data_IF_343690554216
#
_entry.id   IF_343690554216
#
_cell.length_a   1.000
_cell.length_b   1.000
_cell.length_c   1.000
_cell.angle_alpha   90.00
_cell.angle_beta   90.00
_cell.angle_gamma   90.00
#
_symmetry.space_group_name_H-M   'P 1'
#
loop_
_entity.id
_entity.type
_entity.pdbx_description
1 polymer ?
#
# COMPACT_ATOMS: atom_id res chain seq x y z
N UNK A 1 64.64 -17.21 -33.81
CA UNK A 1 63.52 -16.19 -35.30
C UNK A 1 62.15 -16.50 -35.16
N UNK A 2 61.49 -16.16 -35.38
CA UNK A 2 59.66 -16.03 -35.94
C UNK A 2 59.26 -16.44 -34.96
N UNK A 3 57.94 -15.53 -34.45
CA UNK A 3 57.11 -13.85 -34.90
C UNK A 3 56.50 -13.94 -33.50
N UNK A 4 56.35 -12.65 -33.40
CA UNK A 4 55.55 -11.86 -32.07
C UNK A 4 54.28 -11.68 -33.31
N UNK A 5 52.88 -12.50 -32.23
CA UNK A 5 51.32 -12.07 -33.20
C UNK A 5 50.83 -11.21 -31.41
N UNK A 6 50.70 -10.36 -31.19
CA UNK A 6 50.27 -9.37 -30.64
C UNK A 6 48.43 -9.51 -30.73
N UNK A 7 47.46 -9.91 -30.40
CA UNK A 7 46.15 -9.50 -30.47
C UNK A 7 45.86 -8.52 -29.25
N UNK A 8 45.37 -7.53 -30.31
CA UNK A 8 44.40 -6.98 -29.35
C UNK A 8 42.98 -6.87 -29.62
N UNK A 9 42.45 -7.35 -28.67
CA UNK A 9 40.86 -7.56 -28.25
C UNK A 9 40.58 -5.79 -28.02
N UNK A 10 39.86 -5.72 -29.03
CA UNK A 10 38.89 -4.67 -28.79
C UNK A 10 37.68 -4.95 -28.58
N UNK A 11 37.43 -4.79 -26.45
CA UNK A 11 36.03 -5.39 -26.04
C UNK A 11 35.51 -4.13 -26.14
N UNK A 12 34.43 -3.79 -27.50
CA UNK A 12 33.54 -2.55 -27.40
C UNK A 12 32.04 -3.20 -26.67
N UNK A 13 32.25 -1.78 -25.49
CA UNK A 13 31.49 -1.50 -24.89
C UNK A 13 29.91 -1.49 -25.36
N UNK A 14 29.04 -2.65 -25.16
CA UNK A 14 28.07 -2.52 -25.32
C UNK A 14 27.35 -2.36 -24.45
N UNK A 15 27.16 -0.63 -24.29
CA UNK A 15 26.20 0.36 -23.07
C UNK A 15 25.08 -0.47 -23.94
N UNK A 16 24.29 -1.07 -23.71
CA UNK A 16 23.01 -1.00 -22.71
C UNK A 16 22.11 -0.53 -22.27
N UNK A 17 22.17 0.81 -23.01
CA UNK A 17 21.03 1.56 -22.12
C UNK A 17 19.90 1.10 -21.99
N UNK A 18 19.22 0.25 -20.79
CA UNK A 18 17.90 -0.17 -20.07
C UNK A 18 17.17 1.14 -20.33
N UNK A 19 16.64 2.06 -21.27
CA UNK A 19 15.51 2.74 -21.05
C UNK A 19 14.56 1.98 -20.68
N UNK A 20 14.36 1.81 -19.12
CA UNK A 20 13.21 1.68 -18.41
C UNK A 20 11.88 2.81 -19.37
N UNK A 21 11.59 2.21 -20.18
CA UNK A 21 9.84 3.19 -20.55
C UNK A 21 9.49 2.84 -19.52
N UNK A 22 9.22 4.05 -18.74
CA UNK A 22 8.24 4.38 -17.67
C UNK A 22 6.92 3.35 -18.11
N UNK A 23 6.79 2.28 -17.65
CA UNK A 23 5.24 1.70 -18.05
C UNK A 23 4.21 2.72 -17.20
N UNK A 24 3.13 3.32 -18.43
CA UNK A 24 2.10 4.05 -18.54
C UNK A 24 1.20 3.42 -17.24
N UNK A 25 1.16 2.68 -15.82
CA UNK A 25 0.33 1.93 -15.44
C UNK A 25 -1.01 3.00 -15.25
N UNK A 26 -2.28 3.04 -15.39
CA UNK A 26 -3.19 3.62 -15.07
C UNK A 26 -2.77 4.08 -13.87
N UNK A 27 -2.85 5.81 -13.37
CA UNK A 27 -2.50 6.27 -12.20
C UNK A 27 -4.02 6.38 -11.34
N UNK A 28 -3.85 5.08 -10.57
CA UNK A 28 -5.55 5.18 -9.77
C UNK A 28 -5.65 6.75 -9.01
N UNK A 29 -6.69 7.29 -9.13
CA UNK A 29 -6.76 8.39 -8.38
C UNK A 29 -7.29 8.02 -6.78
N UNK A 30 -7.33 8.70 -5.85
CA UNK A 30 -8.66 8.49 -4.55
C UNK A 30 -9.75 8.60 -4.97
N UNK A 31 -9.92 9.80 -5.88
CA UNK A 31 -11.60 9.47 -7.10
C UNK A 31 -11.78 8.21 -7.21
N UNK A 32 -11.34 7.51 -7.81
CA UNK A 32 -11.77 5.84 -8.99
C UNK A 32 -11.91 5.08 -7.17
N UNK A 33 -10.98 5.23 -6.19
CA UNK A 33 -10.81 4.01 -4.84
C UNK A 33 -12.55 4.13 -4.26
N UNK A 34 -12.96 2.88 -4.98
CA UNK A 34 -14.63 2.44 -4.50
C UNK A 34 -14.99 2.87 -2.50
N UNK A 35 -15.65 2.37 -2.21
CA UNK A 35 -15.76 2.32 -0.24
C UNK A 35 -14.73 1.11 -0.28
N UNK A 36 -13.98 1.25 0.39
CA UNK A 36 -13.19 0.53 1.32
C UNK A 36 -12.61 -0.39 2.75
N UNK A 37 -14.39 0.77 3.43
CA UNK A 37 -14.54 0.36 4.96
C UNK A 37 -14.48 -1.21 5.06
N UNK A 38 -14.95 -1.99 4.25
CA UNK A 38 -14.33 -3.85 4.15
C UNK A 38 -12.86 -4.02 4.71
N UNK A 39 -12.20 -3.46 4.48
CA UNK A 39 -10.76 -3.84 4.85
C UNK A 39 -10.71 -3.18 6.76
N UNK A 40 -11.58 -2.54 7.06
CA UNK A 40 -11.19 -2.22 8.46
C UNK A 40 -10.96 -3.46 9.31
N UNK A 41 -11.53 -4.72 9.40
CA UNK A 41 -11.12 -5.85 10.23
C UNK A 41 -10.06 -6.51 9.60
N UNK A 42 -9.46 -6.66 8.45
CA UNK A 42 -8.31 -7.05 8.51
C UNK A 42 -6.85 -5.92 8.97
N UNK A 43 -6.80 -5.35 9.86
CA UNK A 43 -6.08 -4.46 10.15
C UNK A 43 -5.77 -5.11 11.49
N UNK A 44 -4.31 -4.70 11.67
CA UNK A 44 -4.18 -5.88 13.37
C UNK A 44 -4.45 -4.73 14.43
N UNK A 45 -4.82 -3.34 14.46
CA UNK A 45 -4.51 -2.53 15.02
C UNK A 45 -6.45 -1.81 14.68
N UNK A 46 -6.97 -0.59 15.19
CA UNK A 46 -7.93 0.52 14.37
C UNK A 46 -7.21 1.00 13.29
N UNK A 47 -7.87 0.94 11.90
CA UNK A 47 -7.33 1.64 11.17
C UNK A 47 -7.68 3.09 11.00
N UNK A 48 -6.92 3.89 10.78
CA UNK A 48 -7.62 5.23 10.23
C UNK A 48 -7.54 5.71 9.00
N UNK A 49 -8.71 5.24 8.92
CA UNK A 49 -9.45 5.78 7.41
C UNK A 49 -9.81 7.08 7.05
N UNK A 50 -8.40 8.01 6.49
CA UNK A 50 -9.23 9.23 6.14
C UNK A 50 -9.07 9.49 4.40
N UNK A 51 -9.91 7.95 3.72
CA UNK A 51 -10.01 8.47 1.93
C UNK A 51 -10.95 8.69 2.14
N UNK A 52 -12.29 8.49 2.84
CA UNK A 52 -14.02 9.13 2.35
C UNK A 52 -13.60 10.70 2.66
N UNK A 53 -13.16 11.27 3.89
CA UNK A 53 -12.94 12.40 4.22
C UNK A 53 -12.37 12.98 3.02
N UNK A 54 -11.32 12.68 2.67
CA UNK A 54 -10.04 13.10 1.31
C UNK A 54 -10.97 13.37 0.41
N UNK A 55 -11.46 12.36 -0.35
CA UNK A 55 -12.27 12.19 -1.22
C UNK A 55 -13.61 13.38 -1.22
N UNK A 56 -14.32 13.63 -0.11
CA UNK A 56 -15.88 14.26 0.00
C UNK A 56 -15.39 15.65 0.14
N UNK A 57 -14.51 15.96 1.28
CA UNK A 57 -13.91 17.34 1.71
C UNK A 57 -12.74 18.01 0.90
N UNK A 58 -12.42 17.75 -0.18
CA UNK A 58 -10.90 18.33 -1.18
C UNK A 58 -11.03 19.38 -1.30
N UNK A 59 -12.11 19.93 -1.53
CA UNK A 59 -12.67 21.82 -2.04
C UNK A 59 -12.37 22.25 -0.42
N UNK A 60 -13.01 21.87 0.31
CA UNK A 60 -12.88 22.60 1.38
C UNK A 60 -11.65 22.75 2.52
N UNK A 61 -10.84 21.56 2.20
CA UNK A 61 -9.21 21.42 2.47
C UNK A 61 -8.50 22.30 2.17
N UNK A 62 -9.04 22.83 0.90
CA UNK A 62 -8.21 23.81 0.44
C UNK A 62 -6.64 23.05 -0.45
N UNK A 63 -6.67 21.09 -0.69
CA UNK A 63 -5.54 20.76 -1.71
C UNK A 63 -5.65 21.27 -2.73
N UNK A 64 -4.39 21.52 -3.19
CA UNK A 64 -3.52 22.00 -3.90
C UNK A 64 -3.33 20.69 -5.16
N UNK A 65 -3.36 20.61 -6.30
CA UNK A 65 -2.75 20.03 -7.18
C UNK A 65 -1.83 18.83 -6.65
N UNK A 66 -0.29 19.92 -6.31
CA UNK A 66 0.85 19.29 -5.79
C UNK A 66 0.44 17.95 -4.80
N UNK A 67 -0.47 18.71 -4.05
CA UNK A 67 -0.87 17.77 -2.77
C UNK A 67 -1.59 16.43 -3.18
N UNK A 68 -2.61 16.73 -4.18
CA UNK A 68 -3.74 15.55 -4.84
C UNK A 68 -2.44 15.04 -5.26
N UNK A 69 -1.48 15.12 -6.15
CA UNK A 69 -0.53 14.80 -6.61
C UNK A 69 0.01 13.26 -6.14
N UNK A 70 0.44 13.61 -4.32
CA UNK A 70 1.41 13.47 -3.52
C UNK A 70 0.62 12.01 -2.99
N UNK A 71 -0.90 12.12 -3.07
CA UNK A 71 -2.16 11.44 -2.05
C UNK A 71 -2.14 10.17 -3.52
N UNK A 72 -2.37 10.50 -4.58
CA UNK A 72 -2.60 10.15 -5.57
C UNK A 72 -1.71 8.86 -5.66
N UNK A 73 -0.05 9.39 -5.73
CA UNK A 73 0.95 8.66 -5.75
C UNK A 73 1.01 7.47 -5.16
N UNK A 74 0.55 7.76 -3.58
CA UNK A 74 0.78 6.92 -2.50
C UNK A 74 -0.12 5.78 -3.25
N UNK A 75 -1.54 6.42 -3.65
CA UNK A 75 -2.87 4.98 -3.44
C UNK A 75 -2.06 4.18 -4.74
N UNK A 76 -2.03 4.63 -6.05
CA UNK A 76 -1.58 4.31 -6.92
C UNK A 76 -0.77 3.34 -6.69
N UNK A 77 0.34 3.62 -5.69
CA UNK A 77 1.57 2.51 -5.64
C UNK A 77 1.07 1.11 -4.86
N UNK A 78 0.21 1.86 -3.57
CA UNK A 78 0.19 0.71 -2.78
C UNK A 78 -1.15 0.27 -2.55
N UNK A 79 -2.46 0.82 -3.10
CA UNK A 79 -3.91 0.47 -2.46
C UNK A 79 -4.10 -0.78 -3.15
N UNK A 80 -4.03 -1.08 -4.14
CA UNK A 80 -3.74 -2.87 -4.72
C UNK A 80 -3.26 -3.81 -4.18
N UNK A 81 -2.03 -3.33 -3.39
CA UNK A 81 -1.88 -4.88 -2.63
C UNK A 81 -2.27 -4.57 -1.42
N UNK A 82 -3.02 -3.62 -0.70
CA UNK A 82 -3.58 -3.05 0.29
C UNK A 82 -4.33 -3.95 0.41
N UNK A 83 -5.72 -3.80 -0.63
CA UNK A 83 -7.03 -5.10 -1.17
C UNK A 83 -6.51 -6.52 -1.16
N UNK A 84 -5.01 -6.70 -1.96
CA UNK A 84 -4.77 -8.14 -2.19
C UNK A 84 -4.54 -9.04 -0.54
N UNK A 85 -3.96 -7.81 0.07
CA UNK A 85 -3.78 -8.62 1.40
C UNK A 85 -4.94 -8.58 2.41
N UNK A 86 -5.61 -7.42 2.37
CA UNK A 86 -6.87 -7.99 3.12
C UNK A 86 -8.03 -9.09 2.61
N UNK A 87 -7.88 -9.25 1.37
CA UNK A 87 -8.62 -10.35 0.82
C UNK A 87 -8.35 -11.68 1.05
N UNK A 88 -6.87 -11.97 0.95
CA UNK A 88 -6.08 -12.62 1.50
C UNK A 88 -6.36 -13.25 3.31
N UNK A 89 -6.24 -12.19 3.91
CA UNK A 89 -6.72 -12.11 5.55
C UNK A 89 -8.34 -12.77 5.55
N UNK A 90 -8.80 -11.87 4.92
CA UNK A 90 -10.66 -13.08 4.54
C UNK A 90 -10.59 -14.23 4.18
N UNK A 91 -9.66 -14.75 3.49
CA UNK A 91 -10.03 -15.84 3.13
C UNK A 91 -9.29 -16.67 3.98
N UNK A 92 -8.42 -16.70 4.47
CA UNK A 92 -7.62 -17.31 5.75
C UNK A 92 -8.27 -17.04 7.41
N UNK A 93 -9.12 -16.31 7.52
CA UNK A 93 -10.21 -15.78 8.57
C UNK A 93 -10.99 -17.32 8.65
N UNK A 94 -11.57 -17.31 7.26
CA UNK A 94 -13.01 -18.27 6.77
C UNK A 94 -12.34 -19.32 6.83
N UNK A 95 -10.93 -19.96 6.18
CA UNK A 95 -10.24 -21.18 6.58
C UNK A 95 -9.90 -21.31 8.22
N UNK A 96 -9.92 -20.67 9.21
CA UNK A 96 -9.02 -20.44 10.35
C UNK A 96 -10.80 -20.95 11.14
N UNK A 97 -11.98 -20.40 10.83
CA UNK A 97 -13.28 -20.65 11.42
C UNK A 97 -13.55 -22.12 11.19
N UNK A 98 -13.22 -22.44 9.82
CA UNK A 98 -13.72 -23.86 9.34
C UNK A 98 -12.95 -25.27 10.43
N UNK A 99 -11.66 -24.89 10.34
CA UNK A 99 -10.61 -25.74 11.07
C UNK A 99 -11.35 -25.62 12.78
N UNK A 100 -11.28 -24.31 12.87
CA UNK A 100 -11.84 -24.45 14.84
C UNK A 100 -13.06 -25.38 14.66
N UNK A 101 -14.50 -25.12 13.97
CA UNK A 101 -15.25 -25.52 14.00
C UNK A 101 -15.27 -27.03 13.69
N UNK A 102 -14.94 -27.59 12.99
CA UNK A 102 -14.28 -29.13 12.01
C UNK A 102 -13.70 -30.09 13.03
N UNK A 103 -13.13 -29.30 13.88
CA UNK A 103 -11.82 -29.90 14.86
C UNK A 103 -10.82 -30.20 14.54
N UNK A 104 -10.23 -29.03 13.22
CA UNK A 104 -8.91 -29.58 12.10
C UNK A 104 -7.74 -28.84 13.41
N UNK A 105 -6.70 -29.77 13.13
CA UNK A 105 -5.17 -30.45 13.19
C UNK A 105 -4.67 -28.83 14.59
N UNK A 106 -4.87 -29.11 15.23
CA UNK A 106 -3.64 -27.68 16.22
C UNK A 106 -2.69 -27.00 15.88
N UNK A 107 -2.09 -27.95 14.89
CA UNK A 107 -0.68 -27.36 14.05
C UNK A 107 -0.84 -26.34 13.16
N UNK A 108 -1.82 -26.88 12.51
CA UNK A 108 -2.20 -25.96 11.29
C UNK A 108 -2.95 -24.86 11.66
N UNK A 109 -3.88 -25.05 12.78
CA UNK A 109 -4.67 -24.00 13.12
C UNK A 109 -3.51 -22.71 13.91
N UNK A 110 -2.72 -22.67 14.41
CA UNK A 110 -1.61 -22.14 14.78
C UNK A 110 -0.82 -21.43 13.78
N UNK A 111 -0.07 -22.14 12.60
CA UNK A 111 0.36 -22.22 11.88
C UNK A 111 -0.56 -20.88 10.66
N UNK A 112 -1.85 -21.15 10.23
CA UNK A 112 -2.60 -20.25 9.76
C UNK A 112 -2.99 -18.84 10.64
N UNK A 113 -2.89 -19.06 12.12
CA UNK A 113 -3.37 -17.54 13.02
C UNK A 113 -2.08 -16.91 12.82
N UNK A 114 -0.44 -17.70 12.69
CA UNK A 114 0.51 -16.61 12.64
C UNK A 114 0.72 -16.05 10.95
N UNK A 115 0.24 -16.44 10.43
CA UNK A 115 -0.05 -16.33 9.11
C UNK A 115 -1.08 -14.85 8.73
N UNK A 116 -2.01 -15.06 9.61
CA UNK A 116 -2.73 -14.04 9.63
C UNK A 116 -2.38 -12.59 10.57
N UNK A 117 -1.97 -12.86 11.60
CA UNK A 117 -1.50 -11.86 12.19
C UNK A 117 -0.05 -11.65 11.36
N UNK A 118 0.74 -12.11 10.45
CA UNK A 118 2.01 -11.49 9.91
C UNK A 118 1.44 -10.71 8.66
N UNK A 119 0.24 -11.04 7.89
CA UNK A 119 -0.70 -9.79 6.92
C UNK A 119 -1.25 -9.13 7.74
N UNK A 120 -2.16 -9.22 8.76
CA UNK A 120 -2.48 -7.61 9.44
C UNK A 120 -1.39 -6.30 10.06
N UNK A 121 -0.56 -6.96 10.25
CA UNK A 121 1.02 -6.47 10.37
C UNK A 121 1.27 -5.48 9.65
N UNK A 122 1.55 -6.52 8.44
CA UNK A 122 1.72 -5.66 6.78
C UNK A 122 0.77 -4.45 6.39
N UNK A 123 -0.28 -4.94 6.75
CA UNK A 123 -1.26 -3.90 6.26
C UNK A 123 -1.56 -2.87 6.80
N UNK A 124 -1.82 -3.23 8.45
CA UNK A 124 -1.35 -1.96 9.53
C UNK A 124 -0.20 -0.84 9.13
N UNK A 125 1.28 -1.66 8.75
CA UNK A 125 2.46 -0.72 8.69
C UNK A 125 2.03 0.32 7.42
N UNK A 126 0.97 -0.44 6.03
CA UNK A 126 0.53 0.36 4.80
C UNK A 126 -0.31 1.45 5.51
N UNK A 127 -0.81 1.60 6.48
CA UNK A 127 -1.96 2.29 6.74
C UNK A 127 -0.79 3.58 7.74
N UNK A 128 0.03 3.26 8.39
CA UNK A 128 1.38 4.09 8.72
C UNK A 128 1.57 4.77 8.01
N UNK A 129 2.00 4.51 7.02
CA UNK A 129 2.42 4.91 5.29
C UNK A 129 1.75 5.94 4.77
N UNK A 130 0.46 5.27 4.86
CA UNK A 130 -0.66 6.33 4.48
C UNK A 130 -0.71 7.54 5.49
N UNK A 131 -1.01 7.36 6.35
CA UNK A 131 -1.10 8.60 7.57
C UNK A 131 0.36 9.35 7.63
N UNK A 132 1.18 8.81 7.36
CA UNK A 132 2.55 9.26 7.10
C UNK A 132 2.72 10.52 6.02
N UNK A 133 1.76 9.57 4.67
CA UNK A 133 2.18 10.65 3.48
C UNK A 133 1.00 11.64 3.26
N UNK A 134 0.29 11.57 4.23
CA UNK A 134 -0.86 12.82 3.99
C UNK A 134 -0.37 13.90 5.49
N UNK A 135 -0.11 12.87 6.30
CA UNK A 135 0.64 14.39 7.20
C UNK A 135 1.84 15.00 6.65
N UNK A 136 2.62 14.71 5.91
CA UNK A 136 3.93 15.25 4.86
C UNK A 136 3.23 16.40 4.02
N UNK A 137 2.23 15.44 3.03
CA UNK A 137 1.16 16.27 2.17
C UNK A 137 0.65 17.88 2.70
N UNK A 138 -0.57 17.48 3.99
CA UNK A 138 -0.93 18.84 4.11
C UNK A 138 -0.54 19.63 5.13
N UNK A 139 -0.67 20.72 5.23
CA UNK A 139 -0.22 21.92 6.50
C UNK A 139 -0.77 21.06 7.63
N UNK A 140 -0.30 21.77 8.74
CA UNK A 140 -0.74 21.15 10.00
C UNK A 140 -2.33 21.64 9.80
N UNK A 141 -2.78 22.84 9.67
CA UNK A 141 -3.88 23.40 9.94
C UNK A 141 -5.49 22.34 8.87
N UNK A 142 -4.45 21.54 7.79
CA UNK A 142 -5.51 21.09 6.68
C UNK A 142 -5.69 19.63 7.30
N UNK A 143 -4.45 19.06 7.86
CA UNK A 143 -4.96 17.79 9.03
C UNK A 143 -5.80 17.85 10.21
N UNK A 144 -5.64 18.80 10.87
CA UNK A 144 -6.37 19.35 12.42
C UNK A 144 -7.74 19.01 11.62
N UNK A 145 -8.21 20.04 10.14
CA UNK A 145 -9.19 19.93 9.58
C UNK A 145 -9.98 18.95 8.86
N UNK A 146 -8.71 18.04 8.71
CA UNK A 146 -9.24 16.76 7.93
C UNK A 146 -9.62 15.45 9.27
N UNK A 147 -8.65 15.53 10.29
CA UNK A 147 -9.12 14.65 11.61
C UNK A 147 -10.40 14.96 11.80
N UNK A 148 -10.99 16.39 11.95
CA UNK A 148 -12.18 16.65 12.24
C UNK A 148 -13.61 16.62 11.62
N UNK A 149 -13.66 16.21 10.30
CA UNK A 149 -13.83 15.76 9.38
C UNK A 149 -14.02 14.28 9.33
N UNK A 150 -13.35 13.36 9.88
CA UNK A 150 -13.10 11.83 9.44
C UNK A 150 -13.69 10.85 10.52
N UNK A 151 -14.19 12.04 11.62
CA UNK A 151 -14.57 11.25 12.97
C UNK A 151 -13.50 10.37 13.65
N UNK A 152 -11.91 10.34 13.12
CA UNK A 152 -11.16 9.62 13.85
C UNK A 152 -10.61 10.72 14.61
N UNK A 153 -11.37 11.12 15.25
CA UNK A 153 -10.65 11.69 16.89
C UNK A 153 -9.97 10.78 17.89
N UNK A 154 -8.90 10.74 18.33
CA UNK A 154 -7.88 10.19 19.10
C UNK A 154 -8.78 10.44 20.19
N UNK A 155 -9.46 9.73 21.05
CA UNK A 155 -9.84 9.37 22.27
C UNK A 155 -8.82 9.40 23.54
#
# INVERSE_FOLDING_TARGET
MRKVILVFLVLIVWGVSFSQEEQNTPTLTIDQINEDSWMDSAFLTKRFNFLPALKKYKSQLGLTEEQIKILNDFYSKYYKKMEELARSIQEKEKQLNSLVIDGGDPKKIKDLIVEIAKEKAELTVYNIKEIRTIQSALTKEQFEKLKNLSDQSVI
#
